data_IF_613127742077
#
_entry.id   IF_613127742077
#
_cell.length_a   1.000
_cell.length_b   1.000
_cell.length_c   1.000
_cell.angle_alpha   90.00
_cell.angle_beta   90.00
_cell.angle_gamma   90.00
#
_symmetry.space_group_name_H-M   'P 1'
#
loop_
_entity.id
_entity.type
_entity.pdbx_description
1 polymer ?
#
# COMPACT_ATOMS: atom_id res chain seq x y z
N UNK A 1 -10.94 -10.06 6.42
CA UNK A 1 -10.83 -11.65 5.98
C UNK A 1 -11.17 -11.76 4.61
N UNK A 2 -12.34 -11.62 4.48
CA UNK A 2 -12.89 -12.19 3.02
C UNK A 2 -11.68 -11.78 1.47
N UNK A 3 -11.16 -10.66 1.60
CA UNK A 3 -10.27 -10.02 0.60
C UNK A 3 -9.01 -11.29 0.65
N UNK A 4 -8.77 -11.60 1.73
CA UNK A 4 -7.44 -12.88 1.66
C UNK A 4 -7.66 -13.62 0.63
N UNK A 5 -8.33 -14.41 0.09
CA UNK A 5 -8.56 -15.00 -0.45
C UNK A 5 -8.62 -14.89 -1.93
N UNK A 6 -8.29 -13.73 -2.08
CA UNK A 6 -8.33 -12.75 -3.79
C UNK A 6 -6.61 -13.24 -4.39
N UNK A 7 -5.75 -13.46 -3.38
CA UNK A 7 -4.38 -13.80 -4.24
C UNK A 7 -4.47 -14.89 -4.36
N UNK A 8 -5.61 -15.88 -4.20
CA UNK A 8 -4.93 -17.10 -4.86
C UNK A 8 -5.25 -17.16 -6.40
N UNK A 9 -5.70 -16.73 -6.95
CA UNK A 9 -6.00 -16.42 -8.69
C UNK A 9 -5.26 -15.08 -8.66
N UNK A 10 -4.97 -14.25 -8.27
CA UNK A 10 -4.45 -12.96 -8.56
C UNK A 10 -3.29 -13.06 -8.92
N UNK A 11 -2.49 -13.48 -7.91
CA UNK A 11 -1.45 -13.62 -7.59
C UNK A 11 -0.84 -14.63 -9.12
N UNK A 12 -1.04 -15.81 -9.26
CA UNK A 12 -0.75 -16.33 -10.78
C UNK A 12 -1.04 -16.10 -12.09
N UNK A 13 -2.46 -15.27 -11.98
CA UNK A 13 -3.04 -14.04 -13.16
C UNK A 13 -1.80 -13.26 -13.64
N UNK A 14 -1.39 -12.42 -12.41
CA UNK A 14 -0.27 -11.61 -12.83
C UNK A 14 1.17 -12.09 -13.49
N UNK A 15 1.13 -13.43 -13.18
CA UNK A 15 2.74 -13.96 -13.48
C UNK A 15 2.31 -15.16 -14.69
N UNK A 16 0.98 -15.26 -15.09
CA UNK A 16 0.72 -16.03 -16.35
C UNK A 16 0.22 -14.91 -17.64
N UNK A 17 -0.03 -13.45 -17.18
CA UNK A 17 -0.52 -12.66 -18.00
C UNK A 17 1.15 -11.55 -18.16
N UNK A 18 1.87 -11.85 -17.22
CA UNK A 18 3.25 -10.87 -17.55
C UNK A 18 4.06 -12.25 -18.47
N UNK A 19 3.91 -13.24 -18.95
CA UNK A 19 4.48 -14.25 -19.66
C UNK A 19 3.79 -14.64 -21.24
N UNK A 20 2.99 -13.52 -21.05
CA UNK A 20 1.60 -13.61 -22.53
C UNK A 20 1.00 -15.52 -22.67
N UNK A 21 0.87 -16.08 -21.03
CA UNK A 21 0.17 -16.88 -21.63
C UNK A 21 -1.29 -16.77 -21.59
N UNK A 22 -1.98 -17.55 -21.94
CA UNK A 22 -3.80 -16.71 -22.03
C UNK A 22 -4.45 -17.54 -20.85
N UNK A 23 -4.74 -16.31 -20.34
CA UNK A 23 -5.59 -16.80 -18.49
C UNK A 23 -6.26 -15.82 -18.29
N UNK A 24 -6.57 -14.69 -19.25
CA UNK A 24 -7.21 -14.20 -18.20
C UNK A 24 -8.88 -13.86 -17.93
N UNK A 25 -8.87 -14.61 -19.37
CA UNK A 25 -10.79 -14.77 -18.99
C UNK A 25 -10.97 -16.48 -17.48
N UNK A 26 -10.18 -16.77 -17.65
CA UNK A 26 -9.96 -18.30 -16.31
C UNK A 26 -9.49 -17.53 -15.15
N UNK A 27 -9.07 -16.34 -15.32
CA UNK A 27 -9.06 -15.43 -13.88
C UNK A 27 -10.23 -14.64 -13.73
N UNK A 28 -10.85 -14.08 -14.49
CA UNK A 28 -11.85 -13.23 -14.59
C UNK A 28 -13.09 -14.35 -13.55
N UNK A 29 -13.48 -15.41 -14.42
CA UNK A 29 -14.53 -16.17 -14.23
C UNK A 29 -13.93 -17.07 -13.12
N UNK A 30 -12.98 -17.53 -12.44
CA UNK A 30 -12.29 -18.12 -11.59
C UNK A 30 -12.74 -17.37 -10.24
N UNK A 31 -12.24 -15.94 -10.19
CA UNK A 31 -12.55 -14.95 -9.31
C UNK A 31 -13.81 -14.56 -8.88
N UNK A 32 -14.63 -14.69 -9.47
CA UNK A 32 -16.12 -14.40 -9.52
C UNK A 32 -16.76 -15.68 -8.77
N UNK A 33 -16.00 -16.91 -9.29
CA UNK A 33 -16.79 -18.00 -8.38
C UNK A 33 -16.44 -17.96 -7.29
N UNK A 34 -15.21 -17.77 -7.16
CA UNK A 34 -14.34 -17.68 -5.48
C UNK A 34 -15.21 -16.58 -4.53
N UNK A 35 -15.80 -15.39 -5.32
CA UNK A 35 -16.41 -14.45 -4.51
C UNK A 35 -17.45 -14.82 -4.03
N UNK A 36 -18.11 -15.83 -4.81
CA UNK A 36 -19.55 -16.51 -4.00
C UNK A 36 -19.30 -16.85 -2.65
N UNK A 37 -17.99 -17.64 -2.77
CA UNK A 37 -17.91 -18.05 -1.66
C UNK A 37 -17.37 -17.30 -0.14
N UNK A 38 -16.58 -15.77 -0.75
CA UNK A 38 -16.83 -14.80 -0.24
C UNK A 38 -18.03 -14.38 0.22
N UNK A 39 -18.54 -14.10 -0.31
CA UNK A 39 -20.19 -13.40 0.09
C UNK A 39 -20.59 -14.34 0.84
N UNK A 40 -20.55 -15.76 0.62
CA UNK A 40 -21.10 -16.72 1.70
C UNK A 40 -20.77 -16.29 3.23
N UNK A 41 -19.21 -16.53 3.34
CA UNK A 41 -18.52 -16.10 4.35
C UNK A 41 -18.52 -14.70 4.83
N UNK A 42 -18.77 -13.48 4.00
CA UNK A 42 -19.46 -12.49 4.46
C UNK A 42 -20.56 -12.28 5.57
N UNK A 43 -21.46 -12.36 5.07
CA UNK A 43 -22.78 -12.81 5.63
C UNK A 43 -22.49 -13.90 7.16
N UNK A 44 -22.22 -14.78 7.03
CA UNK A 44 -21.55 -15.64 7.99
C UNK A 44 -21.38 -14.97 8.93
N UNK A 45 -20.47 -14.27 9.00
CA UNK A 45 -19.17 -13.11 9.85
C UNK A 45 -20.22 -11.99 10.20
N UNK A 46 -20.62 -11.39 9.51
CA UNK A 46 -22.55 -10.06 9.64
C UNK A 46 -23.11 -11.03 10.39
N UNK A 47 -23.54 -11.78 10.58
CA UNK A 47 -24.69 -12.33 11.26
C UNK A 47 -23.78 -12.82 12.52
N UNK A 48 -22.64 -12.95 12.75
CA UNK A 48 -22.39 -13.28 14.16
C UNK A 48 -21.72 -11.85 14.83
N UNK A 49 -21.04 -11.23 13.85
CA UNK A 49 -20.85 -10.06 14.50
C UNK A 49 -22.28 -9.22 15.01
N UNK A 50 -23.07 -8.89 14.35
CA UNK A 50 -24.62 -8.06 14.84
C UNK A 50 -24.98 -9.18 15.67
N UNK A 51 -25.04 -10.24 15.94
CA UNK A 51 -25.24 -11.09 17.02
C UNK A 51 -24.56 -10.66 18.66
N UNK A 52 -23.58 -9.99 18.50
CA UNK A 52 -21.71 -9.92 19.60
C UNK A 52 -21.60 -8.44 19.86
N UNK A 53 -22.24 -7.49 18.53
CA UNK A 53 -22.07 -6.32 19.42
C UNK A 53 -23.16 -5.47 18.64
N UNK A 54 -23.16 -4.39 19.31
CA UNK A 54 -24.02 -3.24 19.34
C UNK A 54 -24.42 -2.67 17.66
N UNK A 55 -23.59 -3.57 16.56
CA UNK A 55 -23.53 -2.65 15.46
C UNK A 55 -24.96 -3.13 14.76
N UNK A 56 -25.55 -2.38 13.84
CA UNK A 56 -26.74 -2.41 12.88
C UNK A 56 -26.46 -3.58 12.43
N UNK A 57 -27.39 -5.06 12.45
CA UNK A 57 -26.95 -5.79 11.44
C UNK A 57 -27.45 -5.53 10.13
N UNK A 58 -28.46 -4.46 9.21
CA UNK A 58 -28.43 -4.04 8.53
C UNK A 58 -27.64 -3.60 7.47
N UNK A 59 -26.43 -2.69 8.14
CA UNK A 59 -25.15 -1.68 7.86
C UNK A 59 -24.67 -2.96 7.18
N UNK A 60 -24.32 -4.44 8.18
CA UNK A 60 -23.32 -4.73 7.80
C UNK A 60 -23.44 -5.80 6.64
N UNK A 61 -25.12 -5.77 6.40
CA UNK A 61 -25.60 -7.07 5.24
C UNK A 61 -25.69 -5.95 3.90
N UNK A 62 -25.75 -4.63 3.86
CA UNK A 62 -25.64 -3.71 3.20
C UNK A 62 -24.20 -3.72 2.23
N UNK A 63 -22.74 -4.34 3.53
CA UNK A 63 -21.80 -4.21 3.15
C UNK A 63 -21.32 -5.35 2.25
N UNK A 64 -22.05 -6.44 1.84
CA UNK A 64 -22.35 -7.69 0.91
C UNK A 64 -21.62 -6.94 -0.20
N UNK A 65 -22.56 -5.99 -0.53
CA UNK A 65 -22.36 -6.25 -2.22
C UNK A 65 -20.90 -5.48 -2.77
N UNK A 66 -20.51 -4.79 -1.62
CA UNK A 66 -19.01 -4.65 -2.08
C UNK A 66 -17.86 -5.75 -1.96
N UNK A 67 -18.61 -7.02 -1.72
CA UNK A 67 -17.54 -8.19 -1.64
C UNK A 67 -17.21 -8.41 -3.43
N UNK A 68 -17.97 -8.83 -4.02
CA UNK A 68 -17.62 -9.26 -5.50
C UNK A 68 -17.16 -8.03 -6.39
N UNK A 69 -17.25 -6.97 -5.80
CA UNK A 69 -16.84 -5.88 -6.36
C UNK A 69 -15.25 -5.30 -6.13
N UNK A 70 -14.79 -5.75 -5.29
CA UNK A 70 -13.78 -6.10 -4.23
C UNK A 70 -12.64 -7.39 -5.49
N UNK A 71 -14.01 -7.84 -5.68
CA UNK A 71 -13.09 -9.51 -6.03
C UNK A 71 -12.86 -8.91 -7.83
N UNK A 72 -13.49 -8.51 -7.80
CA UNK A 72 -13.50 -7.76 -9.59
C UNK A 72 -12.38 -7.31 -9.81
N UNK A 73 -12.54 -5.91 -8.77
CA UNK A 73 -11.05 -4.92 -9.08
C UNK A 73 -9.73 -5.84 -9.01
N UNK A 74 -9.77 -6.36 -7.98
CA UNK A 74 -8.68 -7.23 -7.35
C UNK A 74 -7.71 -7.85 -8.63
N UNK A 75 -8.57 -8.89 -9.77
CA UNK A 75 -8.68 -10.10 -10.30
C UNK A 75 -8.32 -8.78 -11.93
N UNK A 76 -8.93 -7.67 -11.90
CA UNK A 76 -8.67 -6.88 -12.92
C UNK A 76 -7.30 -6.30 -12.98
N UNK A 77 -7.05 -5.37 -11.56
CA UNK A 77 -5.83 -5.12 -11.25
C UNK A 77 -4.51 -6.29 -11.23
N UNK A 78 -4.76 -7.43 -11.20
CA UNK A 78 -3.69 -8.30 -11.34
C UNK A 78 -3.79 -8.88 -12.56
N UNK A 79 -4.45 -8.49 -13.38
CA UNK A 79 -4.23 -8.79 -15.35
C UNK A 79 -3.57 -7.25 -15.57
N UNK A 80 -3.67 -6.86 -15.13
CA UNK A 80 -3.26 -4.97 -15.64
C UNK A 80 -1.68 -5.21 -14.99
N UNK A 81 -1.25 -5.46 -13.99
CA UNK A 81 -0.27 -5.43 -13.34
C UNK A 81 0.49 -6.70 -14.13
N UNK A 82 0.20 -7.72 -15.07
CA UNK A 82 1.10 -8.13 -16.00
C UNK A 82 1.40 -7.69 -17.78
N UNK A 83 0.36 -6.75 -17.43
CA UNK A 83 0.27 -6.19 -18.87
C UNK A 83 0.16 -5.06 -19.34
N UNK A 84 -0.36 -4.11 -18.77
CA UNK A 84 -0.16 -2.43 -18.40
C UNK A 84 -0.55 -2.31 -17.12
N UNK A 85 0.97 -1.83 -16.34
CA UNK A 85 0.65 -1.70 -15.17
C UNK A 85 0.66 -0.27 -14.71
N UNK A 86 0.58 0.76 -15.65
CA UNK A 86 0.24 2.21 -15.83
C UNK A 86 -1.68 2.18 -15.71
N UNK A 87 -2.19 1.09 -15.56
CA UNK A 87 -3.32 1.14 -15.63
C UNK A 87 -4.31 1.62 -14.95
N UNK A 88 -3.21 0.47 -13.46
CA UNK A 88 -3.60 -0.07 -12.10
C UNK A 88 -3.65 2.12 -11.35
N UNK A 89 -2.57 2.51 -11.74
CA UNK A 89 -2.25 3.98 -11.19
C UNK A 89 -3.64 5.16 -11.71
N UNK A 90 -3.83 4.41 -12.84
CA UNK A 90 -5.40 5.55 -13.70
C UNK A 90 -6.34 5.10 -12.93
N UNK A 91 -6.76 3.44 -12.53
CA UNK A 91 -7.93 3.09 -11.33
C UNK A 91 -7.79 4.12 -10.42
N UNK A 92 -6.43 3.72 -10.02
CA UNK A 92 -6.59 4.02 -8.21
C UNK A 92 -6.99 5.62 -8.27
N UNK A 93 -6.58 6.66 -9.09
CA UNK A 93 -7.08 8.14 -9.36
C UNK A 93 -8.25 7.72 -9.15
N UNK A 94 -8.87 7.44 -10.54
CA UNK A 94 -10.16 7.79 -10.64
C UNK A 94 -11.18 7.54 -9.55
N UNK A 95 -10.53 6.24 -8.46
CA UNK A 95 -11.25 5.93 -7.51
C UNK A 95 -11.18 6.86 -6.57
N UNK A 96 -9.97 7.50 -6.18
CA UNK A 96 -9.71 8.65 -4.99
C UNK A 96 -10.45 9.74 -5.26
N UNK A 97 -10.76 10.18 -6.72
CA UNK A 97 -11.15 11.62 -7.37
C UNK A 97 -12.81 11.25 -7.18
N UNK A 98 -12.87 10.31 -7.08
CA UNK A 98 -14.36 9.84 -7.37
C UNK A 98 -14.93 9.83 -6.24
N UNK A 99 -14.24 8.84 -4.96
CA UNK A 99 -14.87 8.68 -4.11
C UNK A 99 -15.53 9.72 -2.40
N UNK A 100 -14.45 10.76 -3.24
CA UNK A 100 -14.79 12.15 -2.37
C UNK A 100 -16.09 12.77 -2.93
N UNK A 101 -16.43 13.30 -3.86
CA UNK A 101 -17.61 14.28 -4.24
C UNK A 101 -18.50 12.77 -3.91
N UNK A 102 -18.28 11.66 -4.31
CA UNK A 102 -19.38 10.88 -4.28
C UNK A 102 -20.14 10.70 -2.67
N UNK A 103 -18.85 10.31 -1.98
CA UNK A 103 -19.20 10.58 -0.27
C UNK A 103 -19.81 11.72 0.08
N UNK A 104 -19.62 12.57 -0.12
CA UNK A 104 -19.95 13.87 0.44
C UNK A 104 -21.13 14.32 -0.44
N UNK A 105 -21.71 13.62 -1.35
CA UNK A 105 -22.80 13.61 -2.10
C UNK A 105 -24.31 12.96 -1.03
N UNK A 106 -23.97 11.53 -0.80
CA UNK A 106 -24.71 10.33 -0.41
C UNK A 106 -24.58 10.77 1.18
N UNK A 107 -23.32 11.42 2.06
CA UNK A 107 -23.46 11.49 3.37
C UNK A 107 -23.91 12.80 4.03
N UNK A 108 -23.76 14.20 3.07
CA UNK A 108 -23.64 15.57 3.81
C UNK A 108 -24.97 15.51 2.83
N UNK A 109 -25.34 15.58 1.56
CA UNK A 109 -26.98 15.82 0.30
C UNK A 109 -27.73 15.32 1.33
N UNK A 110 -27.67 13.84 1.34
CA UNK A 110 -28.77 12.76 1.25
C UNK A 110 -29.01 12.20 2.83
N UNK A 111 -27.80 12.78 3.76
CA UNK A 111 -27.47 12.12 4.55
C UNK A 111 -28.15 10.95 5.25
N UNK A 112 -27.67 10.02 4.49
CA UNK A 112 -27.63 8.50 4.22
C UNK A 112 -26.62 8.10 5.45
N UNK A 113 -25.85 8.93 6.09
CA UNK A 113 -24.94 8.45 7.12
C UNK A 113 -23.93 7.36 6.65
N UNK A 114 -23.63 6.02 7.70
CA UNK A 114 -22.63 4.99 7.35
C UNK A 114 -23.37 4.38 5.92
N UNK A 115 -24.14 4.22 5.62
CA UNK A 115 -25.12 3.41 4.41
C UNK A 115 -24.17 4.41 3.14
N UNK A 116 -24.45 5.80 3.29
CA UNK A 116 -23.96 6.48 2.12
C UNK A 116 -22.35 6.29 2.00
N UNK A 117 -21.81 6.13 2.81
CA UNK A 117 -19.89 5.81 2.50
C UNK A 117 -20.06 3.99 2.14
N UNK A 118 -20.29 3.88 2.48
CA UNK A 118 -20.80 1.97 1.80
C UNK A 118 -21.16 2.02 0.40
N UNK A 119 -22.14 2.83 -0.03
CA UNK A 119 -22.80 3.22 -1.88
C UNK A 119 -21.47 3.87 -2.13
N UNK A 120 -20.79 5.45 -2.11
CA UNK A 120 -19.99 5.73 -2.25
C UNK A 120 -18.65 5.09 -2.48
N UNK A 121 -18.14 4.16 -1.47
CA UNK A 121 -17.20 3.39 -2.14
C UNK A 121 -17.49 1.71 -3.22
N UNK A 122 -19.16 1.46 -3.18
CA UNK A 122 -19.24 0.91 -4.20
C UNK A 122 -19.38 1.16 -5.47
N UNK A 123 -20.00 2.75 -6.24
CA UNK A 123 -19.62 3.58 -6.93
C UNK A 123 -17.96 3.90 -7.76
N UNK A 124 -17.50 4.39 -6.26
CA UNK A 124 -15.57 4.83 -6.91
C UNK A 124 -15.27 3.01 -7.49
N UNK A 125 -15.45 2.31 -6.72
CA UNK A 125 -14.52 0.91 -7.57
C UNK A 125 -15.29 0.46 -8.72
N UNK A 126 -16.70 0.87 -8.96
CA UNK A 126 -17.38 0.65 -10.47
C UNK A 126 -16.71 1.77 -11.20
N UNK A 127 -15.79 2.88 -10.93
CA UNK A 127 -15.45 3.70 -11.81
C UNK A 127 -14.03 3.15 -11.55
N UNK A 128 -13.56 2.86 -10.93
CA UNK A 128 -11.80 2.22 -11.21
C UNK A 128 -12.17 0.57 -11.92
N UNK A 129 -13.29 -0.29 -11.92
CA UNK A 129 -13.48 -0.91 -12.89
C UNK A 129 -13.34 -0.91 -13.77
N UNK A 130 -14.38 0.13 -14.54
CA UNK A 130 -14.38 0.30 -15.86
C UNK A 130 -13.16 0.67 -16.55
N UNK A 131 -11.86 1.10 -16.02
CA UNK A 131 -10.80 1.94 -16.20
C UNK A 131 -10.29 0.78 -16.68
N UNK A 132 -9.71 -0.57 -15.57
CA UNK A 132 -8.97 -1.28 -15.24
C UNK A 132 -9.92 -2.50 -16.73
N UNK A 133 -10.62 -2.37 -16.84
CA UNK A 133 -11.38 -3.37 -17.67
C UNK A 133 -10.90 -3.02 -19.12
N UNK A 134 -11.35 -1.86 -19.35
CA UNK A 134 -10.94 -1.05 -20.99
C UNK A 134 -9.65 -1.60 -21.09
N UNK A 135 -8.52 -1.13 -20.24
CA UNK A 135 -7.24 -2.11 -20.43
C UNK A 135 -6.72 -3.41 -20.32
N UNK A 136 -7.93 -4.07 -19.72
CA UNK A 136 -7.08 -5.68 -19.40
C UNK A 136 -8.57 -6.13 -20.61
N UNK A 137 -9.18 -5.60 -21.44
CA UNK A 137 -10.38 -6.75 -22.01
C UNK A 137 -9.53 -7.34 -23.34
N UNK A 138 -8.48 -6.72 -24.06
CA UNK A 138 -7.50 -7.77 -24.80
C UNK A 138 -7.22 -9.14 -24.36
N UNK A 139 -6.36 -8.98 -22.78
CA UNK A 139 -6.16 -10.41 -22.24
C UNK A 139 -7.47 -11.53 -21.79
N UNK A 140 -8.78 -10.51 -21.83
CA UNK A 140 -10.03 -11.39 -21.04
C UNK A 140 -10.42 -11.96 -22.40
N UNK A 141 -10.55 -12.17 -23.73
CA UNK A 141 -11.09 -12.40 -24.36
C UNK A 141 -10.63 -13.73 -24.99
N UNK A 142 -10.08 -14.25 -23.78
CA UNK A 142 -9.13 -15.78 -24.12
C UNK A 142 -10.40 -16.67 -23.82
N UNK A 143 -10.04 -18.07 -24.04
CA UNK A 143 -11.14 -18.87 -23.56
C UNK A 143 -10.53 -19.44 -22.45
N UNK A 144 -11.38 -19.86 -21.46
CA UNK A 144 -11.66 -20.30 -20.57
C UNK A 144 -10.51 -21.81 -20.12
N UNK A 145 -9.84 -21.75 -19.40
CA UNK A 145 -8.54 -22.88 -19.20
C UNK A 145 -8.60 -23.94 -18.03
N UNK A 146 -9.09 -25.01 -17.50
CA UNK A 146 -9.67 -25.68 -16.74
C UNK A 146 -8.28 -26.32 -16.43
N UNK A 147 -7.40 -26.58 -16.97
CA UNK A 147 -6.01 -27.03 -16.81
C UNK A 147 -5.51 -25.68 -15.88
N UNK A 148 -5.55 -24.62 -16.28
CA UNK A 148 -4.93 -23.36 -16.02
C UNK A 148 -5.61 -23.22 -14.27
N UNK A 149 -6.83 -23.68 -14.29
CA UNK A 149 -7.58 -22.97 -13.07
C UNK A 149 -6.80 -24.44 -12.08
N UNK A 150 -7.05 -25.46 -12.18
CA UNK A 150 -6.63 -26.50 -11.20
C UNK A 150 -5.18 -26.56 -11.00
N UNK A 151 -4.43 -26.02 -11.53
CA UNK A 151 -3.36 -25.33 -11.48
C UNK A 151 -2.94 -24.46 -10.76
N UNK A 152 -3.58 -23.26 -10.88
CA UNK A 152 -4.06 -22.59 -10.05
C UNK A 152 -3.94 -22.99 -8.17
N UNK A 153 -5.49 -23.47 -8.37
CA UNK A 153 -6.12 -24.18 -6.99
C UNK A 153 -4.77 -25.23 -6.07
N UNK A 154 -4.07 -25.82 -7.22
CA UNK A 154 -3.25 -26.98 -6.73
C UNK A 154 -2.01 -25.94 -5.94
N UNK A 155 -1.54 -24.94 -6.24
CA UNK A 155 -0.57 -23.95 -5.85
C UNK A 155 -0.91 -23.01 -4.89
N UNK A 156 -2.12 -22.83 -4.37
CA UNK A 156 -2.75 -22.10 -3.85
C UNK A 156 -2.32 -21.62 -3.05
N UNK A 157 -1.98 -22.09 -2.20
CA UNK A 157 -1.15 -22.33 -1.03
C UNK A 157 0.25 -21.23 -0.90
N UNK A 158 1.10 -21.25 -2.07
CA UNK A 158 1.98 -20.25 -2.06
C UNK A 158 1.73 -18.85 -2.08
N UNK A 159 0.58 -18.75 -2.91
CA UNK A 159 -0.03 -16.75 -2.40
C UNK A 159 -0.69 -16.85 -0.72
N UNK A 160 -1.21 -17.62 -0.61
CA UNK A 160 -1.96 -17.73 0.62
C UNK A 160 -0.62 -17.70 2.08
N UNK A 161 0.29 -17.67 1.62
CA UNK A 161 1.74 -17.92 2.23
C UNK A 161 2.01 -16.06 2.95
N UNK A 162 2.17 -16.02 2.14
CA UNK A 162 2.63 -14.57 2.98
C UNK A 162 1.40 -13.67 3.53
N UNK A 163 0.05 -14.10 3.41
CA UNK A 163 -0.81 -13.59 4.05
C UNK A 163 -0.92 -13.78 5.68
N UNK A 164 -0.31 -15.01 6.00
CA UNK A 164 -0.49 -15.28 7.12
C UNK A 164 0.51 -13.54 7.81
N UNK A 165 1.89 -13.54 7.55
CA UNK A 165 2.51 -12.42 8.00
C UNK A 165 1.64 -11.52 8.04
N UNK A 166 0.68 -10.96 6.81
CA UNK A 166 -0.25 -9.53 7.23
C UNK A 166 -1.01 -10.17 8.33
N UNK A 167 -1.69 -11.01 8.62
CA UNK A 167 -2.56 -11.57 9.42
C UNK A 167 -2.09 -11.64 11.02
N UNK A 168 -0.38 -11.80 10.55
CA UNK A 168 0.16 -12.42 12.40
C UNK A 168 0.35 -10.43 12.99
N UNK A 169 0.49 -9.82 11.54
CA UNK A 169 1.13 -8.34 11.87
C UNK A 169 -0.57 -7.80 12.67
N UNK A 170 -1.57 -7.67 11.89
CA UNK A 170 -2.72 -7.23 12.29
C UNK A 170 -3.25 -7.76 13.58
N UNK A 171 -2.55 -8.67 14.49
CA UNK A 171 -2.92 -8.71 15.94
C UNK A 171 -1.92 -7.94 16.82
N UNK A 172 -1.51 -7.16 16.64
CA UNK A 172 -0.49 -5.57 16.90
C UNK A 172 -1.92 -4.75 17.44
N UNK A 173 -2.90 -4.22 16.62
CA UNK A 173 -3.91 -3.91 17.15
C UNK A 173 -4.60 -4.30 18.35
N UNK A 174 -5.05 -5.92 18.40
CA UNK A 174 -5.58 -6.55 19.15
C UNK A 174 -4.86 -6.80 20.65
N UNK A 175 -3.70 -6.93 20.14
CA UNK A 175 -2.83 -7.18 21.54
C UNK A 175 -2.80 -5.59 22.40
N UNK A 176 -2.91 -4.56 21.62
CA UNK A 176 -2.47 -2.91 21.91
C UNK A 176 -3.74 -2.95 22.65
N UNK A 177 -4.73 -3.12 22.38
CA UNK A 177 -5.97 -2.79 23.27
C UNK A 177 -6.48 -3.90 23.80
N UNK A 178 -6.11 -5.29 24.74
CA UNK A 178 -6.08 -6.16 25.39
C UNK A 178 -5.45 -5.66 26.91
N UNK A 179 -4.36 -5.68 26.04
CA UNK A 179 -3.01 -5.11 27.36
C UNK A 179 -2.75 -3.81 28.23
N UNK A 180 -3.51 -2.43 26.87
CA UNK A 180 -3.86 -1.74 27.59
C UNK A 180 -5.18 -0.59 27.96
N UNK A 181 -6.34 -1.43 27.78
CA UNK A 181 -7.61 -1.09 28.16
C UNK A 181 -7.60 -0.01 26.89
N UNK A 182 -7.00 0.50 25.84
CA UNK A 182 -7.17 2.25 25.69
C UNK A 182 -7.79 1.96 24.27
N UNK A 183 -9.20 2.37 24.00
CA UNK A 183 -9.39 2.88 22.92
C UNK A 183 -9.50 3.87 22.44
N UNK A 184 -8.91 4.82 23.31
CA UNK A 184 -8.10 6.35 22.48
C UNK A 184 -6.98 6.38 22.40
N UNK A 185 -5.76 5.30 22.92
CA UNK A 185 -4.97 5.14 21.88
C UNK A 185 -4.89 4.65 21.06
N UNK A 186 -6.11 4.00 20.40
CA UNK A 186 -6.08 3.26 19.37
C UNK A 186 -6.42 4.17 18.05
N UNK A 187 -7.42 5.06 18.09
CA UNK A 187 -7.51 6.77 17.68
C UNK A 187 -6.70 7.36 17.44
N UNK A 188 -5.61 7.78 17.96
CA UNK A 188 -4.88 8.38 18.03
C UNK A 188 -3.22 7.26 17.07
N UNK A 189 -3.64 6.08 17.03
CA UNK A 189 -2.32 5.47 16.49
C UNK A 189 -3.66 5.57 14.65
N UNK A 190 -4.70 5.69 14.75
CA UNK A 190 -5.44 5.78 13.41
C UNK A 190 -5.00 6.72 12.42
N UNK A 191 -4.95 7.78 13.31
CA UNK A 191 -5.09 9.41 13.14
C UNK A 191 -3.47 9.57 12.40
N UNK A 192 -2.48 9.17 13.40
CA UNK A 192 -1.10 8.59 13.19
C UNK A 192 -0.48 8.30 11.58
N UNK A 193 -1.44 7.14 11.65
CA UNK A 193 -1.04 6.07 10.16
C UNK A 193 -1.65 6.94 9.00
N UNK A 194 -2.54 7.81 9.04
CA UNK A 194 -2.97 8.61 8.10
C UNK A 194 -2.09 9.62 6.86
N UNK A 195 -1.02 10.06 7.60
CA UNK A 195 -0.10 11.13 6.93
C UNK A 195 0.66 10.12 6.55
N UNK A 196 1.75 9.10 6.91
CA UNK A 196 2.47 8.62 6.26
C UNK A 196 1.98 7.19 5.43
N UNK A 197 0.58 7.24 5.36
CA UNK A 197 -0.21 6.25 4.58
C UNK A 197 0.32 6.64 3.07
N UNK A 198 0.30 7.56 2.91
CA UNK A 198 0.51 8.91 1.35
C UNK A 198 1.70 8.01 0.94
N UNK A 199 3.13 7.99 1.70
CA UNK A 199 4.22 7.20 1.52
C UNK A 199 4.40 6.07 0.75
N UNK A 200 2.77 5.24 1.28
CA UNK A 200 2.57 3.45 0.43
C UNK A 200 2.49 3.81 -1.12
N UNK A 201 1.65 5.07 -1.28
CA UNK A 201 1.63 5.17 -3.38
C UNK A 201 2.88 5.50 -3.97
N UNK A 202 4.12 5.78 -3.36
CA UNK A 202 5.78 5.19 -3.79
C UNK A 202 5.79 3.76 -4.50
N UNK A 203 5.46 2.80 -3.74
CA UNK A 203 5.06 1.58 -4.85
C UNK A 203 4.30 1.83 -5.84
N UNK A 204 3.35 2.31 -6.58
CA UNK A 204 3.12 2.46 -7.31
C UNK A 204 4.29 2.59 -8.70
N UNK A 205 5.17 3.32 -8.29
CA UNK A 205 6.25 3.53 -9.32
C UNK A 205 7.00 2.24 -9.44
N UNK A 206 6.94 1.09 -8.69
CA UNK A 206 7.69 -0.33 -8.70
C UNK A 206 6.77 -1.31 -9.10
N UNK A 207 5.65 -1.04 -9.26
CA UNK A 207 4.34 -1.70 -9.89
C UNK A 207 5.13 -2.59 -10.93
N UNK A 208 5.97 -1.52 -12.34
CA UNK A 208 5.96 -2.02 -13.50
C UNK A 208 7.43 -2.65 -13.33
N UNK A 209 8.08 -2.90 -12.29
CA UNK A 209 9.48 -3.82 -11.83
C UNK A 209 9.41 -5.16 -12.23
N UNK A 210 8.22 -5.73 -11.43
CA UNK A 210 7.63 -7.44 -11.39
C UNK A 210 7.48 -7.93 -12.90
N UNK A 211 6.59 -7.45 -13.56
CA UNK A 211 6.24 -7.57 -14.72
C UNK A 211 7.52 -7.66 -15.80
N UNK A 212 8.49 -6.86 -15.57
CA UNK A 212 9.04 -6.37 -16.54
C UNK A 212 10.43 -7.28 -16.29
N UNK A 213 10.80 -8.03 -15.24
CA UNK A 213 11.48 -8.96 -14.13
C UNK A 213 10.82 -10.58 -14.72
N UNK A 214 9.87 -10.76 -14.77
CA UNK A 214 9.38 -11.92 -15.47
C UNK A 214 9.45 -12.53 -16.88
N UNK A 215 9.61 -11.01 -17.77
CA UNK A 215 9.87 -11.15 -19.49
C UNK A 215 11.31 -10.95 -19.32
N UNK A 216 11.92 -11.22 -18.59
CA UNK A 216 13.91 -11.50 -18.67
C UNK A 216 13.97 -10.13 -19.25
N UNK A 217 13.27 -9.07 -18.89
CA UNK A 217 14.14 -7.53 -19.05
C UNK A 217 14.63 -7.02 -17.90
N UNK A 218 15.88 -6.28 -18.41
CA UNK A 218 17.61 -5.86 -17.47
C UNK A 218 16.57 -5.67 -15.94
N UNK A 219 18.14 -5.64 -15.85
CA UNK A 219 18.02 -5.30 -14.57
C UNK A 219 18.68 -3.96 -14.01
N UNK A 220 18.82 -3.07 -15.04
CA UNK A 220 19.24 -1.63 -14.85
C UNK A 220 17.85 -0.68 -14.29
N UNK A 221 16.93 -1.54 -15.00
CA UNK A 221 15.02 -0.91 -14.91
C UNK A 221 14.56 -0.86 -13.23
N UNK A 222 15.38 -2.26 -12.34
CA UNK A 222 15.03 -2.19 -11.14
C UNK A 222 16.06 -1.08 -10.61
N UNK A 223 17.57 -0.77 -11.23
CA UNK A 223 18.46 0.32 -10.08
C UNK A 223 17.82 1.77 -10.45
N UNK A 224 17.34 1.76 -12.09
CA UNK A 224 16.11 3.03 -12.04
C UNK A 224 15.48 3.03 -10.98
N UNK A 225 14.43 2.09 -11.33
CA UNK A 225 13.18 2.28 -10.26
C UNK A 225 13.30 2.67 -9.10
N UNK A 226 14.30 1.95 -8.28
CA UNK A 226 14.86 1.78 -6.88
C UNK A 226 15.27 3.43 -6.74
N UNK A 227 15.79 4.23 -7.41
CA UNK A 227 16.60 5.92 -7.41
C UNK A 227 14.88 6.55 -7.32
N UNK A 228 14.37 6.21 -7.99
CA UNK A 228 12.78 6.97 -8.31
C UNK A 228 12.12 6.80 -7.23
N UNK A 229 11.87 6.05 -6.44
CA UNK A 229 11.36 5.20 -5.31
C UNK A 229 12.06 5.73 -4.25
N UNK A 230 13.54 6.19 -3.88
CA UNK A 230 14.02 6.63 -3.27
C UNK A 230 13.94 8.56 -3.08
N UNK A 231 13.80 8.97 -4.18
CA UNK A 231 13.43 10.35 -4.64
C UNK A 231 11.85 10.34 -4.25
N UNK A 232 10.90 10.19 -4.47
CA UNK A 232 9.49 10.33 -4.12
C UNK A 232 9.36 9.75 -2.74
N UNK A 233 10.29 8.82 -2.18
CA UNK A 233 10.03 8.16 -0.41
C UNK A 233 10.49 9.57 0.19
N UNK A 234 11.74 10.09 -0.10
CA UNK A 234 12.65 10.76 1.01
C UNK A 234 11.67 12.42 0.88
N UNK A 235 11.30 12.68 -0.40
CA UNK A 235 10.30 13.57 -0.51
C UNK A 235 9.50 13.62 0.46
N UNK A 236 8.45 12.32 0.26
CA UNK A 236 7.07 12.59 1.21
C UNK A 236 7.67 12.09 2.65
N UNK A 237 8.76 11.09 3.01
CA UNK A 237 8.72 11.71 4.60
C UNK A 237 9.38 12.80 5.42
N UNK A 238 10.40 13.87 4.31
CA UNK A 238 10.06 14.87 4.56
C UNK A 238 9.13 15.42 4.54
N UNK A 239 7.95 15.33 3.82
CA UNK A 239 6.87 16.17 4.05
C UNK A 239 6.04 16.23 5.21
N UNK A 240 6.03 14.34 5.11
CA UNK A 240 5.13 14.04 6.86
C UNK A 240 5.87 14.47 7.85
N UNK A 241 7.18 14.72 8.19
CA UNK A 241 7.79 15.18 9.22
C UNK A 241 7.78 16.56 9.51
N UNK A 242 7.44 17.44 8.45
CA UNK A 242 7.55 18.99 8.11
C UNK A 242 5.87 19.38 9.10
N UNK A 243 5.08 18.32 8.08
CA UNK A 243 3.75 18.49 8.07
C UNK A 243 2.83 17.69 9.31
N UNK A 244 3.40 16.68 9.86
CA UNK A 244 2.94 16.08 10.49
C UNK A 244 2.16 16.81 11.86
N UNK A 245 2.13 17.42 12.67
CA UNK A 245 1.59 18.22 13.57
C UNK A 245 0.31 18.91 12.70
N UNK A 246 0.56 19.93 12.11
CA UNK A 246 -0.56 20.60 11.48
C UNK A 246 -1.37 20.13 10.60
N UNK A 247 -0.58 18.87 10.41
CA UNK A 247 -1.64 17.27 9.29
C UNK A 247 -3.02 17.14 10.58
N UNK A 248 -2.05 16.23 11.10
CA UNK A 248 -3.17 15.83 12.63
C UNK A 248 -4.07 17.38 13.54
N UNK A 249 -3.80 18.39 13.25
CA UNK A 249 -4.51 19.27 13.72
C UNK A 249 -5.54 19.44 12.80
N UNK A 250 -5.60 19.59 11.42
CA UNK A 250 -6.28 19.56 10.72
C UNK A 250 -7.15 18.34 10.59
N UNK A 251 -7.01 17.90 10.87
CA UNK A 251 -8.13 16.38 11.31
C UNK A 251 -9.01 16.19 12.33
N UNK A 252 -7.89 16.58 13.55
CA UNK A 252 -8.78 17.05 14.85
C UNK A 252 -7.68 17.81 15.61
N UNK A 253 -7.59 18.77 16.11
CA UNK A 253 -6.75 18.93 17.21
C UNK A 253 -6.24 18.55 18.54
N UNK A 254 -7.36 17.37 18.76
CA UNK A 254 -6.57 16.34 20.02
C UNK A 254 -5.66 14.88 19.24
N UNK A 255 -5.45 15.33 18.10
CA UNK A 255 -4.52 14.24 17.60
C UNK A 255 -3.58 15.21 16.97
N UNK A 256 -3.06 16.16 17.42
CA UNK A 256 -1.88 16.75 17.42
C UNK A 256 -0.87 16.26 17.90
N UNK A 257 -0.99 15.99 18.95
CA UNK A 257 -0.41 15.38 20.40
C UNK A 257 0.12 14.20 19.04
N UNK A 258 0.12 13.51 18.83
CA UNK A 258 0.45 12.18 18.01
C UNK A 258 1.89 12.67 16.81
N UNK A 259 1.84 13.60 16.85
CA UNK A 259 2.49 13.84 15.22
C UNK A 259 3.80 13.14 15.86
N UNK A 260 4.44 12.54 16.60
CA UNK A 260 5.81 12.44 16.90
C UNK A 260 5.70 10.51 16.45
N UNK A 261 4.70 10.31 16.84
CA UNK A 261 4.27 8.94 16.42
C UNK A 261 4.01 8.60 14.52
N UNK A 262 3.39 9.68 14.10
CA UNK A 262 3.45 9.91 12.65
C UNK A 262 4.91 9.90 12.41
N UNK A 263 5.56 10.67 12.39
CA UNK A 263 7.12 10.56 12.19
C UNK A 263 7.91 9.59 11.81
N UNK A 264 7.55 8.65 13.28
CA UNK A 264 8.25 7.31 13.50
C UNK A 264 7.70 6.18 12.42
N UNK A 265 6.35 6.32 12.24
CA UNK A 265 5.77 5.54 11.28
C UNK A 265 5.88 5.91 9.66
N UNK A 266 6.36 7.38 9.31
CA UNK A 266 6.76 7.65 8.14
C UNK A 266 8.18 6.81 7.43
N UNK A 267 8.86 6.41 8.36
CA UNK A 267 10.33 5.73 8.04
C UNK A 267 9.72 4.34 8.02
N UNK A 268 8.79 3.97 8.70
CA UNK A 268 8.24 2.41 8.65
C UNK A 268 7.85 2.26 7.47
N UNK A 269 6.62 2.76 7.39
CA UNK A 269 5.98 3.05 5.97
C UNK A 269 6.81 2.53 4.85
N UNK A 270 8.05 3.96 4.48
CA UNK A 270 9.12 3.54 3.35
C UNK A 270 9.49 2.78 3.54
N UNK A 271 10.39 1.65 4.62
CA UNK A 271 10.73 0.32 4.59
C UNK A 271 9.92 -0.57 4.44
N UNK A 272 8.72 -0.75 4.77
CA UNK A 272 8.01 -1.29 4.05
C UNK A 272 7.43 -1.25 2.59
N UNK A 273 7.87 -0.29 2.44
CA UNK A 273 7.36 -0.27 0.72
C UNK A 273 8.81 -0.96 0.24
N UNK A 274 9.79 -0.34 0.56
CA UNK A 274 11.01 -1.30 0.28
C UNK A 274 11.24 -2.57 0.20
N UNK A 275 10.52 -2.87 1.44
CA UNK A 275 10.37 -4.49 1.39
C UNK A 275 9.29 -5.48 0.70
N UNK A 276 8.55 -4.54 0.27
CA UNK A 276 7.72 -5.34 -0.62
C UNK A 276 8.14 -5.48 -2.29
N UNK A 277 9.19 -4.13 -2.87
CA UNK A 277 9.38 -3.69 -3.61
C UNK A 277 10.77 -5.39 -3.92
N UNK A 278 11.17 -5.48 -3.12
CA UNK A 278 12.27 -6.43 -2.75
C UNK A 278 11.79 -7.92 -3.19
N UNK A 279 10.74 -8.16 -2.41
CA UNK A 279 9.68 -9.70 -2.48
C UNK A 279 9.48 -9.67 -4.05
N UNK A 280 8.77 -8.22 -4.40
CA UNK A 280 8.34 -8.49 -5.39
C UNK A 280 9.77 -8.65 -6.89
N UNK A 281 10.75 -8.23 -6.52
CA UNK A 281 11.79 -8.52 -7.39
C UNK A 281 12.34 -9.80 -7.38
N UNK A 282 12.56 -10.34 -6.13
CA UNK A 282 12.70 -12.05 -5.98
C UNK A 282 12.31 -12.57 -6.65
N UNK A 283 10.74 -12.65 -6.26
CA UNK A 283 9.57 -13.41 -7.05
C UNK A 283 9.40 -12.97 -8.74
N UNK A 284 10.01 -11.73 -8.98
CA UNK A 284 9.96 -11.72 -10.39
C UNK A 284 11.34 -12.34 -11.55
N UNK A 285 11.97 -12.68 -10.42
CA UNK A 285 13.61 -13.68 -11.23
C UNK A 285 13.19 -15.00 -10.67
N UNK A 286 12.62 -15.27 -10.51
CA UNK A 286 11.88 -16.66 -10.24
C UNK A 286 11.23 -17.36 -11.02
N UNK A 287 11.93 -18.86 -11.56
CA UNK A 287 11.44 -19.78 -12.98
C UNK A 287 10.51 -20.85 -12.17
N UNK A 288 10.78 -20.86 -10.69
CA UNK A 288 10.56 -22.49 -10.23
C UNK A 288 8.90 -23.25 -10.78
N UNK A 289 8.49 -22.05 -11.27
CA UNK A 289 7.03 -22.13 -11.80
C UNK A 289 6.41 -22.29 -13.18
N UNK A 290 7.59 -22.30 -13.81
CA UNK A 290 7.65 -22.32 -15.35
C UNK A 290 8.12 -23.84 -16.10
N UNK A 291 8.70 -24.53 -14.84
CA UNK A 291 9.00 -26.39 -14.82
C UNK A 291 7.84 -26.77 -14.65
N UNK A 292 7.04 -28.20 -15.23
CA UNK A 292 6.28 -28.71 -15.21
C UNK A 292 6.30 -29.50 -13.88
N UNK A 293 7.18 -30.66 -13.70
CA UNK A 293 7.38 -31.62 -12.58
C UNK A 293 8.49 -30.50 -11.70
N UNK A 294 7.79 -29.30 -11.24
CA UNK A 294 8.42 -28.72 -10.19
C UNK A 294 7.21 -29.25 -8.84
N UNK A 295 8.44 -29.34 -7.75
CA UNK A 295 8.02 -30.45 -6.67
C UNK A 295 7.02 -29.43 -5.49
N UNK A 296 6.93 -29.90 -4.23
CA UNK A 296 6.44 -28.77 -3.34
C UNK A 296 8.11 -28.57 -2.64
N UNK A 297 8.97 -29.31 -2.75
CA UNK A 297 10.55 -29.33 -2.15
C UNK A 297 11.03 -28.01 -3.04
N UNK A 298 10.87 -27.93 -4.33
CA UNK A 298 11.29 -26.91 -5.24
C UNK A 298 10.99 -25.36 -4.81
N UNK A 299 9.49 -25.12 -5.04
CA UNK A 299 9.22 -24.18 -3.94
C UNK A 299 9.48 -23.43 -3.11
N UNK A 300 9.22 -24.45 -1.93
CA UNK A 300 9.99 -24.47 -0.32
C UNK A 300 11.45 -23.45 -0.91
N UNK A 301 12.29 -23.95 -1.68
CA UNK A 301 13.42 -23.71 -1.47
C UNK A 301 13.79 -22.37 -2.55
N UNK A 302 12.40 -22.09 -3.42
CA UNK A 302 12.18 -20.76 -4.21
C UNK A 302 12.31 -19.58 -3.82
N UNK A 303 12.85 -18.34 -4.31
CA UNK A 303 12.65 -17.32 -4.08
C UNK A 303 11.34 -16.60 -3.89
N UNK A 304 10.09 -17.31 -4.44
CA UNK A 304 8.88 -17.21 -3.75
C UNK A 304 8.61 -17.40 -2.32
N UNK A 305 9.23 -18.19 -1.62
CA UNK A 305 8.63 -18.68 -0.55
C UNK A 305 9.78 -18.92 0.58
N UNK A 306 11.06 -18.53 0.42
CA UNK A 306 12.23 -18.46 1.19
C UNK A 306 12.05 -16.92 1.99
N UNK A 307 12.09 -16.23 0.84
CA UNK A 307 11.90 -14.19 1.56
C UNK A 307 10.81 -14.15 2.29
N UNK A 308 9.65 -14.85 1.80
CA UNK A 308 8.16 -14.67 2.77
C UNK A 308 8.48 -15.42 3.56
N UNK A 309 9.52 -16.39 3.99
CA UNK A 309 9.40 -17.02 5.30
C UNK A 309 10.61 -16.07 6.29
N UNK A 310 11.51 -15.27 5.88
CA UNK A 310 11.93 -13.92 6.27
C UNK A 310 10.98 -13.19 6.81
N UNK A 311 10.21 -12.63 6.22
CA UNK A 311 9.26 -11.58 6.86
C UNK A 311 8.24 -11.91 7.55
N UNK A 312 7.63 -13.32 7.44
CA UNK A 312 6.89 -14.04 8.13
C UNK A 312 7.76 -13.85 10.01
N UNK A 313 8.93 -14.72 9.86
CA UNK A 313 9.85 -14.81 11.30
C UNK A 313 10.12 -13.26 11.43
N UNK A 314 10.48 -12.20 10.93
CA UNK A 314 10.39 -11.21 11.56
C UNK A 314 8.86 -10.46 12.11
N UNK A 315 7.65 -10.48 11.39
CA UNK A 315 6.43 -10.09 12.17
C UNK A 315 6.24 -10.96 13.40
N UNK A 316 6.86 -12.13 13.43
CA UNK A 316 6.52 -13.09 14.79
C UNK A 316 7.68 -12.40 15.65
N UNK A 317 8.74 -12.25 15.40
CA UNK A 317 9.71 -11.22 16.16
C UNK A 317 9.04 -10.05 16.82
N UNK A 318 8.49 -8.72 15.86
CA UNK A 318 7.87 -7.97 15.78
C UNK A 318 6.57 -7.85 17.45
N UNK A 319 5.72 -9.06 16.67
CA UNK A 319 4.09 -9.48 17.74
C UNK A 319 4.83 -9.33 19.23
N UNK A 320 6.00 -10.33 19.42
CA UNK A 320 6.37 -11.26 20.88
C UNK A 320 6.96 -9.97 21.21
N UNK A 321 7.98 -8.84 20.96
CA UNK A 321 8.86 -7.97 21.36
C UNK A 321 7.59 -6.56 22.07
N UNK A 322 7.04 -6.40 20.87
CA UNK A 322 5.11 -5.33 21.00
C UNK A 322 4.81 -5.93 22.31
N UNK A 323 4.05 -7.53 22.09
CA UNK A 323 3.36 -7.93 23.60
C UNK A 323 3.77 -7.71 24.93
N UNK A 324 5.51 -8.22 24.95
CA UNK A 324 6.55 -7.98 26.26
C UNK A 324 6.73 -7.17 26.71
N UNK A 325 7.00 -5.91 25.37
CA UNK A 325 7.09 -4.63 25.67
C UNK A 325 6.70 -3.89 26.40
N UNK A 326 4.56 -3.94 25.81
CA UNK A 326 3.57 -3.41 26.24
C UNK A 326 3.05 -3.80 27.83
N UNK A 327 3.32 -5.09 27.78
CA UNK A 327 3.26 -5.81 29.15
C UNK A 327 4.01 -4.92 30.48
N UNK A 328 5.19 -5.08 30.34
CA UNK A 328 6.01 -4.02 31.31
C UNK A 328 5.47 -2.66 30.91
N UNK A 329 5.37 -2.56 30.34
CA UNK A 329 5.40 -0.81 30.36
C UNK A 329 4.19 -0.13 30.87
N UNK A 330 2.80 -0.71 30.34
CA UNK A 330 1.43 -0.61 31.15
C UNK A 330 1.93 0.17 32.56
N UNK A 331 2.17 -1.19 33.19
CA UNK A 331 2.51 -0.79 34.95
C UNK A 331 3.40 0.35 35.41
N UNK A 332 4.21 0.92 34.31
CA UNK A 332 5.06 1.90 34.80
C UNK A 332 5.47 3.39 34.14
N UNK A 333 4.46 3.41 32.97
CA UNK A 333 4.21 4.91 31.57
C UNK A 333 2.95 5.30 31.88
N UNK A 334 2.42 6.55 32.48
CA UNK A 334 1.28 7.02 32.79
C UNK A 334 0.32 7.38 31.23
N UNK A 335 1.09 7.34 29.94
CA UNK A 335 0.59 8.42 29.00
C UNK A 335 0.11 7.20 28.02
N UNK A 336 -0.80 7.22 27.34
CA UNK A 336 -1.35 6.56 26.06
C UNK A 336 0.01 6.93 24.72
N UNK A 337 0.66 8.40 24.77
CA UNK A 337 1.49 8.38 23.77
C UNK A 337 2.89 7.97 23.89
N UNK A 338 3.58 7.71 25.35
CA UNK A 338 4.21 6.79 25.17
C UNK A 338 4.58 5.37 24.82
N UNK A 339 3.18 4.65 24.94
CA UNK A 339 2.98 3.29 24.65
C UNK A 339 2.86 3.48 22.72
N UNK A 340 2.63 4.20 22.95
CA UNK A 340 2.64 4.75 21.24
C UNK A 340 3.13 5.01 20.48
N UNK A 341 4.27 5.75 21.01
CA UNK A 341 5.91 5.83 20.64
C UNK A 341 7.09 4.29 20.86
N UNK A 342 6.38 3.78 21.72
CA UNK A 342 7.16 2.20 21.97
C UNK A 342 6.97 1.60 20.37
N UNK A 343 5.30 1.25 20.70
CA UNK A 343 5.01 0.79 19.69
C UNK A 343 5.37 1.16 17.94
N UNK A 344 5.25 2.19 17.80
CA UNK A 344 5.93 2.80 16.51
C UNK A 344 7.28 2.29 16.54
N UNK A 345 8.08 2.62 17.61
CA UNK A 345 9.34 2.28 17.53
C UNK A 345 9.74 0.83 16.96
N UNK A 346 9.34 -0.08 17.96
CA UNK A 346 9.32 -1.65 18.04
C UNK A 346 8.88 -2.17 15.92
N UNK A 347 7.82 -1.16 15.48
CA UNK A 347 7.95 -1.31 13.97
C UNK A 347 8.96 -0.91 13.25
N UNK A 348 9.17 0.18 13.41
CA UNK A 348 10.33 0.82 12.71
C UNK A 348 11.88 -0.14 12.83
N UNK A 349 11.96 -0.48 14.15
CA UNK A 349 13.46 -1.51 14.54
C UNK A 349 13.15 -2.75 13.83
N UNK A 350 12.13 -2.87 14.42
CA UNK A 350 12.24 -4.37 13.47
C UNK A 350 12.00 -4.76 12.56
N UNK A 351 11.71 -3.49 11.12
CA UNK A 351 11.76 -3.65 10.04
C UNK A 351 12.85 -3.48 9.08
N UNK A 352 14.11 -2.88 10.16
CA UNK A 352 15.38 -2.26 9.60
C UNK A 352 16.06 -3.79 9.20
N UNK A 353 16.18 -4.51 10.20
CA UNK A 353 16.75 -6.02 10.20
C UNK A 353 16.20 -6.55 8.72
N UNK A 354 15.03 -6.40 8.06
CA UNK A 354 14.60 -7.27 7.23
C UNK A 354 14.16 -6.75 5.95
N UNK A 355 14.79 -5.37 5.41
CA UNK A 355 15.00 -4.84 4.59
C UNK A 355 16.26 -4.89 4.42
N UNK A 356 17.47 -4.61 5.59
CA UNK A 356 18.70 -5.30 5.23
C UNK A 356 19.36 -6.61 4.48
N UNK A 357 18.33 -7.48 5.25
CA UNK A 357 18.47 -9.17 5.14
C UNK A 357 17.94 -9.24 2.66
N UNK A 358 16.55 -8.67 2.98
CA UNK A 358 15.90 -8.71 1.66
C UNK A 358 17.00 -7.92 0.81
N UNK A 359 17.58 -6.62 0.56
CA UNK A 359 18.54 -6.54 0.17
C UNK A 359 19.90 -7.17 0.09
N UNK A 360 20.09 -7.18 0.69
CA UNK A 360 21.23 -8.74 0.23
C UNK A 360 21.32 -9.94 -0.47
N UNK A 361 20.13 -10.21 -0.21
CA UNK A 361 19.46 -11.43 -1.34
C UNK A 361 19.39 -11.14 -2.67
N UNK A 362 18.69 -9.84 -2.72
CA UNK A 362 18.60 -8.70 -4.31
C UNK A 362 19.77 -8.51 -5.14
N UNK A 363 21.11 -8.38 -4.34
CA UNK A 363 22.08 -7.93 -4.64
C UNK A 363 22.72 -9.29 -5.24
N UNK A 364 22.57 -10.12 -4.23
CA UNK A 364 23.24 -11.58 -4.47
C UNK A 364 22.56 -12.12 -5.96
N UNK A 365 21.10 -12.02 -5.96
CA UNK A 365 20.52 -12.37 -6.85
C UNK A 365 20.44 -10.98 -8.84
N UNK A 366 20.86 -10.36 -8.42
CA UNK A 366 20.77 -9.38 -9.41
C UNK A 366 21.73 -7.96 -9.83
N UNK A 367 22.85 -7.83 -8.79
CA UNK A 367 23.58 -7.43 -8.77
C UNK A 367 23.44 -5.73 -9.31
N UNK A 368 22.23 -5.06 -8.27
CA UNK A 368 22.01 -4.15 -8.63
C UNK A 368 22.77 -2.95 -7.73
N UNK A 369 23.14 -1.84 -8.71
CA UNK A 369 24.10 -0.49 -8.35
C UNK A 369 22.82 0.58 -7.74
N UNK A 370 22.70 0.72 -6.55
CA UNK A 370 22.45 2.12 -5.84
C UNK A 370 23.13 3.11 -5.89
N UNK A 371 22.77 4.22 -6.88
CA UNK A 371 23.61 5.66 -6.88
C UNK A 371 23.29 6.33 -5.53
N UNK A 372 24.31 6.01 -4.49
CA UNK A 372 23.79 6.34 -3.19
C UNK A 372 24.64 7.92 -3.20
N UNK A 373 25.23 8.44 -3.68
CA UNK A 373 25.65 9.85 -4.29
C UNK A 373 24.73 10.84 -4.49
N UNK A 374 23.62 10.02 -5.06
CA UNK A 374 22.04 10.68 -5.68
C UNK A 374 21.14 10.88 -4.33
N UNK A 375 20.78 9.52 -3.85
CA UNK A 375 19.64 9.15 -2.53
C UNK A 375 20.29 10.68 -2.02
N UNK A 376 21.67 10.53 -1.54
CA UNK A 376 22.58 11.38 -0.41
C UNK A 376 22.30 13.09 -0.90
N UNK A 377 22.20 13.15 -2.12
CA UNK A 377 21.76 14.56 -2.98
C UNK A 377 20.14 14.74 -2.58
N UNK A 378 19.26 13.82 -3.09
CA UNK A 378 18.06 14.05 -2.47
C UNK A 378 17.58 14.46 -1.09
N UNK A 379 18.29 13.38 -0.26
CA UNK A 379 18.37 13.90 1.25
C UNK A 379 18.31 14.94 1.68
N UNK A 380 19.48 16.07 1.60
CA UNK A 380 20.01 17.00 1.31
C UNK A 380 19.49 17.87 1.02
N UNK A 381 18.89 17.82 -0.56
CA UNK A 381 17.86 18.62 -0.95
C UNK A 381 16.73 18.76 0.48
N UNK A 382 16.11 17.76 0.02
CA UNK A 382 15.11 17.46 1.06
C UNK A 382 14.69 18.52 2.56
N UNK A 383 16.27 18.09 3.06
CA UNK A 383 16.32 18.36 4.75
C UNK A 383 15.92 19.89 4.62
N UNK A 384 16.96 20.12 3.41
CA UNK A 384 17.12 22.33 3.30
C UNK A 384 15.85 23.14 3.27
N UNK A 385 14.97 22.03 1.96
CA UNK A 385 13.52 23.04 1.72
C UNK A 385 12.66 22.61 2.84
N UNK A 386 12.67 21.90 3.08
CA UNK A 386 11.25 21.06 4.20
C UNK A 386 11.85 21.51 5.66
N UNK A 387 13.31 21.62 6.05
CA UNK A 387 13.34 22.35 6.95
C UNK A 387 13.24 23.98 7.13
N UNK A 388 13.66 24.62 5.89
CA UNK A 388 12.73 25.61 5.93
C UNK A 388 11.72 26.03 5.52
N UNK A 389 10.72 25.12 4.68
CA UNK A 389 8.98 25.18 4.96
C UNK A 389 8.65 24.93 6.37
N UNK A 390 9.26 24.24 7.12
CA UNK A 390 9.03 24.11 8.57
C UNK A 390 9.20 25.16 9.61
N UNK A 391 9.87 25.38 9.11
CA UNK A 391 10.55 26.91 10.23
C UNK A 391 9.55 28.06 9.38
N UNK A 392 9.02 28.72 7.98
CA UNK A 392 7.69 29.15 7.60
C UNK A 392 6.60 29.02 8.23
N UNK A 393 6.11 27.66 7.90
CA UNK A 393 5.04 27.18 8.70
C UNK A 393 5.17 27.52 10.60
N UNK A 394 5.68 27.01 10.84
CA UNK A 394 5.99 27.47 12.46
C UNK A 394 5.81 28.80 12.91
N UNK A 395 5.89 29.59 12.17
CA UNK A 395 6.53 31.33 12.25
C UNK A 395 4.74 32.10 11.37
N UNK A 396 4.36 30.94 10.46
CA UNK A 396 3.33 32.05 9.10
C UNK A 396 1.81 30.85 9.88
N UNK A 397 1.95 29.89 9.66
CA UNK A 397 0.92 29.06 9.96
C UNK A 397 -0.05 29.77 11.28
N UNK A 398 -1.36 29.91 10.69
CA UNK A 398 -2.15 30.33 12.03
C UNK A 398 -2.98 28.87 12.25
N UNK A 399 -3.09 28.34 13.10
CA UNK A 399 -3.90 27.58 13.68
C UNK A 399 -5.37 27.98 13.86
N UNK A 400 -6.10 27.01 13.33
CA UNK A 400 -7.47 27.42 13.10
C UNK A 400 -8.41 26.15 13.49
N UNK A 401 -9.83 26.18 13.95
CA UNK A 401 -10.54 25.35 14.09
C UNK A 401 -11.65 25.20 12.86
N UNK A 402 -11.65 26.58 12.20
CA UNK A 402 -12.16 26.71 10.92
C UNK A 402 -11.63 26.15 9.58
N UNK A 403 -12.10 24.77 9.29
CA UNK A 403 -11.32 23.78 8.45
C UNK A 403 -11.00 24.54 6.97
N UNK A 404 -12.09 25.58 6.62
CA UNK A 404 -12.14 26.23 5.54
C UNK A 404 -11.25 27.00 5.29
N UNK A 405 -10.46 27.83 6.24
CA UNK A 405 -9.70 28.66 6.31
C UNK A 405 -8.31 28.03 6.12
N UNK A 406 -8.11 27.03 7.57
CA UNK A 406 -6.98 26.60 7.73
C UNK A 406 -6.08 25.46 6.74
N UNK A 407 -7.18 24.39 6.15
CA UNK A 407 -6.69 24.01 5.01
C UNK A 407 -6.09 24.64 4.16
N UNK A 408 -6.79 25.58 2.97
CA UNK A 408 -6.30 26.34 2.28
C UNK A 408 -4.92 26.70 2.71
N UNK A 409 -4.41 27.29 3.89
CA UNK A 409 -3.10 27.80 4.38
C UNK A 409 -2.32 26.41 4.24
N UNK A 410 -2.58 25.30 4.61
CA UNK A 410 -1.98 24.39 4.46
C UNK A 410 -1.56 24.16 3.58
N UNK A 411 -2.52 23.51 2.67
CA UNK A 411 -2.47 23.40 0.95
C UNK A 411 -1.38 24.09 0.76
N UNK A 412 -1.29 25.84 0.73
CA UNK A 412 -0.25 26.77 0.14
C UNK A 412 0.79 26.29 0.87
N UNK A 413 1.31 26.10 2.01
CA UNK A 413 2.68 25.60 2.08
C UNK A 413 3.60 24.34 1.72
N UNK A 414 2.52 23.20 2.16
CA UNK A 414 2.68 21.95 1.05
C UNK A 414 3.03 21.95 0.02
N UNK A 415 2.28 23.05 -1.15
CA UNK A 415 2.67 23.11 -2.63
C UNK A 415 3.57 23.76 -2.53
N UNK A 416 4.21 24.63 -1.71
CA UNK A 416 5.33 25.71 -1.95
C UNK A 416 6.76 24.61 -1.20
N UNK A 417 6.55 23.85 -0.37
CA UNK A 417 7.80 22.84 -0.60
C UNK A 417 7.84 21.78 -1.10
N UNK A 418 6.60 21.40 -1.37
CA UNK A 418 6.86 20.30 -2.72
C UNK A 418 7.83 21.35 -4.17
N UNK A 419 6.72 22.20 -4.74
CA UNK A 419 7.50 22.78 -5.81
C UNK A 419 8.63 23.48 -5.66
N UNK A 420 9.32 23.51 -4.71
CA UNK A 420 10.68 23.88 -4.28
C UNK A 420 11.64 22.72 -4.63
N UNK A 421 11.21 22.08 -3.83
CA UNK A 421 12.03 20.35 -4.22
C UNK A 421 11.84 19.81 -5.69
N UNK A 422 10.95 20.17 -6.47
CA UNK A 422 11.28 19.96 -7.71
C UNK A 422 11.64 20.78 -7.95
N UNK A 423 11.47 21.71 -8.44
CA UNK A 423 12.26 23.37 -8.79
C UNK A 423 14.28 23.04 -8.83
N UNK A 424 14.08 22.63 -7.54
CA UNK A 424 15.34 22.17 -7.37
C UNK A 424 16.11 21.41 -7.80
N UNK A 425 15.49 20.09 -8.03
CA UNK A 425 15.90 18.72 -8.12
C UNK A 425 16.17 18.68 -9.95
N UNK A 426 15.24 19.32 -10.40
CA UNK A 426 15.10 19.29 -11.95
C UNK A 426 16.45 20.35 -12.12
N UNK A 427 17.18 21.19 -11.37
CA UNK A 427 18.04 22.07 -11.85
C UNK A 427 19.21 21.45 -11.43
N UNK A 428 19.47 20.17 -10.55
CA UNK A 428 20.52 19.68 -10.13
C UNK A 428 20.73 17.93 -10.24
N UNK A 429 19.92 17.57 -10.59
CA UNK A 429 20.04 16.21 -11.16
C UNK A 429 19.39 15.88 -12.77
N UNK A 430 19.78 15.24 -14.12
CA UNK A 430 19.76 14.92 -15.33
C UNK A 430 18.78 14.13 -15.14
N UNK A 431 18.63 13.09 -14.78
CA UNK A 431 17.28 12.09 -14.80
C UNK A 431 16.14 13.10 -14.32
N UNK A 432 16.48 13.22 -13.43
CA UNK A 432 14.45 14.31 -13.04
C UNK A 432 14.52 14.86 -14.04
N UNK A 433 15.42 16.14 -14.80
CA UNK A 433 15.16 16.54 -15.74
C UNK A 433 14.47 16.01 -16.30
N UNK A 434 15.48 14.99 -17.76
CA UNK A 434 14.16 13.67 -18.21
C UNK A 434 13.08 13.87 -18.35
N UNK A 435 13.16 12.85 -16.59
CA UNK A 435 11.59 12.18 -16.63
C UNK A 435 10.59 13.91 -16.95
N UNK A 436 10.71 14.80 -16.07
CA UNK A 436 9.96 15.67 -15.67
C UNK A 436 9.23 16.11 -17.78
N UNK A 437 10.65 16.82 -17.93
CA UNK A 437 10.68 17.05 -20.12
C UNK A 437 9.85 15.26 -20.19
N UNK A 438 10.22 14.65 -20.15
CA UNK A 438 9.14 13.33 -21.08
C UNK A 438 7.80 13.43 -20.49
N UNK A 439 7.54 13.79 -19.01
CA UNK A 439 6.28 13.89 -18.90
C UNK A 439 5.25 15.55 -19.72
N UNK A 440 5.57 16.64 -19.69
CA UNK A 440 5.69 17.58 -20.54
C UNK A 440 5.30 17.42 -22.16
N UNK A 441 6.24 16.26 -22.72
CA UNK A 441 6.49 16.14 -23.87
C UNK A 441 5.29 15.75 -24.12
N UNK A 442 4.75 14.41 -23.30
CA UNK A 442 3.53 13.58 -23.47
C UNK A 442 2.15 14.05 -23.33
N UNK A 443 2.19 15.29 -22.26
CA UNK A 443 0.62 16.17 -22.09
C UNK A 443 0.68 17.00 -23.39
N UNK A 444 1.74 17.84 -23.95
CA UNK A 444 1.53 18.18 -25.43
C UNK A 444 1.27 17.22 -26.09
N UNK A 445 1.74 16.23 -26.31
CA UNK A 445 1.35 15.22 -27.85
C UNK A 445 0.02 14.60 -27.90
N UNK A 446 -0.73 14.55 -26.08
CA UNK A 446 -2.07 14.43 -25.83
C UNK A 446 -3.05 15.24 -26.09
N UNK A 447 -2.83 16.44 -25.97
CA UNK A 447 -3.16 17.84 -26.33
C UNK A 447 -3.93 18.57 -27.53
N UNK A 448 -2.81 17.56 -28.48
CA UNK A 448 -2.88 18.53 -29.64
C UNK A 448 -3.44 16.97 -30.54
#
# INVERSE_FOLDING_TARGET
>A
YVSMVNPIISYWSTRDTARNIESGKSAVLSTMLLSVGGVSLYILISYFMGYYTDVNQNILLIGVILVPVIFLNGILTAINHGWKPHAISYGTLAYGVSSIPIALFFIYYLNFGVTGIIISVFLANIISIIILFYYAKEKIRDQFNKTIFKKWLKFSWLPLYPGIAILVAGLDISIFTIITGSVIGLAFWTAAMILPSIISHTALISRAVYPKLLEEKTKEFLSENLTLLFYFGIMLISLVVTFARPGLYALNPIYEIAFPVAIILSFEVFLSVLTNVFLLSLAGVEKVDKFENSTFKDYIKSKLFFPQTIRLIQTIIYIIILTVGLSILVGSVGSNLELLLFWSSIALVTQIPLVCVLYYYVQKNMTIKLEISRIVKFGLVAISIFGFTYFLTDEFLVYSTDVFSFIPSLIMFISFGVGLYFIITYFIDKRIRSLVNAIIYEIKTRSS
#
